data_IF_709920584186
#
_entry.id   IF_709920584186
#
_cell.length_a   1.000
_cell.length_b   1.000
_cell.length_c   1.000
_cell.angle_alpha   90.00
_cell.angle_beta   90.00
_cell.angle_gamma   90.00
#
_symmetry.space_group_name_H-M   'P 1'
#
loop_
_entity.id
_entity.type
_entity.pdbx_description
1 polymer ?
#
# COMPACT_ATOMS: atom_id res chain seq x y z
N UNK A 1 4.48 12.86 1.29
CA UNK A 1 4.55 11.41 1.13
C UNK A 1 6.25 11.19 1.11
N UNK A 2 6.89 11.69 0.17
CA UNK A 2 8.42 11.64 -0.19
C UNK A 2 9.10 12.09 1.56
N UNK A 3 9.03 13.13 2.23
CA UNK A 3 9.23 13.66 3.50
C UNK A 3 9.44 12.34 4.42
N UNK A 4 8.09 11.73 4.64
CA UNK A 4 7.88 10.94 5.17
C UNK A 4 8.60 9.41 4.91
N UNK A 5 8.35 9.40 4.18
CA UNK A 5 9.88 7.89 3.23
C UNK A 5 10.93 8.38 3.36
N UNK A 6 11.43 9.46 3.06
CA UNK A 6 12.79 9.83 3.73
C UNK A 6 13.24 9.81 5.20
N UNK A 7 12.24 10.55 6.07
CA UNK A 7 12.51 10.41 7.39
C UNK A 7 12.76 9.00 8.15
N UNK A 8 12.05 8.81 7.64
CA UNK A 8 11.28 7.05 8.17
C UNK A 8 12.75 5.97 7.92
N UNK A 9 13.13 6.04 6.50
CA UNK A 9 14.16 5.71 6.09
C UNK A 9 15.31 5.68 6.59
N UNK A 10 15.74 7.05 7.00
CA UNK A 10 16.81 7.53 7.79
C UNK A 10 16.70 6.87 9.28
N UNK A 11 15.61 7.09 9.82
CA UNK A 11 15.27 6.52 11.57
C UNK A 11 15.15 4.89 11.31
N UNK A 12 15.04 4.32 10.45
CA UNK A 12 14.91 2.50 10.72
C UNK A 12 16.43 2.51 10.31
N UNK A 13 17.37 2.83 9.54
CA UNK A 13 18.49 2.18 9.15
C UNK A 13 19.25 3.06 10.75
N UNK A 14 19.20 4.06 10.91
CA UNK A 14 20.26 4.34 11.67
C UNK A 14 19.59 4.09 13.04
N UNK A 15 18.66 3.65 13.34
CA UNK A 15 18.81 2.61 14.73
C UNK A 15 18.59 0.64 14.23
N UNK A 16 18.75 0.49 13.20
CA UNK A 16 18.95 -0.71 12.39
C UNK A 16 18.04 -1.55 13.39
N UNK A 17 16.80 -1.39 12.82
CA UNK A 17 15.89 -2.10 13.28
C UNK A 17 14.79 -3.02 12.44
N UNK A 18 15.86 -2.94 11.49
CA UNK A 18 15.81 -4.16 10.15
C UNK A 18 16.60 -4.81 10.37
N UNK A 19 16.66 -6.52 9.61
CA UNK A 19 17.90 -6.87 9.18
C UNK A 19 18.02 -6.58 7.99
N UNK A 20 19.68 -5.86 7.44
CA UNK A 20 19.97 -5.41 6.31
C UNK A 20 19.37 -3.80 6.09
N UNK A 21 19.46 -3.24 4.98
CA UNK A 21 19.40 -1.57 4.48
C UNK A 21 17.63 -1.28 4.43
N UNK A 22 17.11 -0.96 5.00
CA UNK A 22 15.77 -0.49 4.71
C UNK A 22 15.77 0.66 3.66
N UNK A 23 14.42 -0.27 2.59
CA UNK A 23 14.21 1.08 1.59
C UNK A 23 12.25 0.91 1.60
N UNK A 24 11.93 2.42 1.18
CA UNK A 24 10.47 1.88 0.88
C UNK A 24 10.28 1.58 -0.58
N UNK A 25 9.14 0.62 -0.86
CA UNK A 25 8.59 0.52 -2.34
C UNK A 25 8.67 1.48 -3.43
N UNK A 26 9.32 1.83 -4.52
CA UNK A 26 8.70 2.88 -5.50
C UNK A 26 7.71 3.25 -5.47
N UNK A 27 7.24 4.30 -5.42
CA UNK A 27 5.82 5.00 -5.86
C UNK A 27 4.82 4.46 -4.37
N UNK A 28 3.29 5.32 -4.72
CA UNK A 28 2.55 5.18 -3.51
C UNK A 28 1.16 5.30 -4.53
N UNK A 29 0.25 4.52 -3.97
CA UNK A 29 -1.30 5.32 -4.15
C UNK A 29 -1.74 6.06 -2.92
N UNK A 30 -2.20 7.15 -3.84
CA UNK A 30 -2.98 7.92 -3.12
C UNK A 30 -4.52 7.75 -3.39
N UNK A 31 -5.66 7.69 -2.44
CA UNK A 31 -6.97 7.93 -2.79
C UNK A 31 -7.73 8.64 -1.68
N UNK A 32 -8.74 9.40 -2.33
CA UNK A 32 -9.42 10.58 -1.67
C UNK A 32 -10.82 10.37 -1.34
N UNK A 33 -10.89 10.23 -0.10
CA UNK A 33 -12.22 9.39 0.40
C UNK A 33 -13.66 10.81 0.56
N UNK A 34 -14.30 10.53 0.54
CA UNK A 34 -15.64 11.54 1.32
C UNK A 34 -15.65 10.94 3.38
N UNK A 35 -15.71 12.99 3.57
CA UNK A 35 -16.21 12.25 5.35
C UNK A 35 -17.44 11.34 5.75
N UNK A 36 -18.13 11.03 5.00
CA UNK A 36 -19.08 10.00 5.08
C UNK A 36 -18.65 8.70 5.04
N UNK A 37 -17.61 8.11 4.22
CA UNK A 37 -17.07 7.06 4.09
C UNK A 37 -15.97 6.68 5.05
N UNK A 38 -15.52 7.60 5.97
CA UNK A 38 -14.42 7.28 6.77
C UNK A 38 -14.32 6.34 8.36
N UNK A 39 -16.04 5.55 8.52
CA UNK A 39 -16.03 4.90 8.86
C UNK A 39 -16.17 3.05 8.60
N UNK A 40 -15.75 3.76 6.79
CA UNK A 40 -15.44 2.40 6.05
C UNK A 40 -14.20 2.21 5.90
N UNK A 41 -13.58 2.85 5.52
CA UNK A 41 -12.05 3.33 5.64
C UNK A 41 -11.20 2.72 7.02
N UNK A 42 -11.98 3.21 7.82
CA UNK A 42 -11.29 2.65 9.01
C UNK A 42 -11.92 1.13 9.65
N UNK A 43 -12.87 0.77 9.85
CA UNK A 43 -13.41 -0.97 9.78
C UNK A 43 -12.20 -1.55 8.62
N UNK A 44 -12.28 -1.22 7.26
CA UNK A 44 -11.51 -1.80 6.55
C UNK A 44 -10.04 -2.01 6.80
N UNK A 45 -9.63 -1.28 7.92
CA UNK A 45 -8.13 -0.66 8.07
C UNK A 45 -8.13 -2.17 9.06
N UNK A 46 -8.75 -2.34 10.31
CA UNK A 46 -9.07 -2.53 11.51
C UNK A 46 -8.97 -4.17 11.08
N UNK A 47 -10.31 -4.60 10.17
CA UNK A 47 -10.00 -6.25 9.26
C UNK A 47 -8.80 -6.43 8.49
N UNK A 48 -7.67 -5.50 8.25
CA UNK A 48 -7.19 -5.77 7.18
C UNK A 48 -5.93 -6.92 7.40
N UNK A 49 -6.22 -7.19 8.44
CA UNK A 49 -5.12 -8.61 8.56
C UNK A 49 -5.87 -9.96 8.35
N UNK A 50 -7.21 -10.10 8.95
CA UNK A 50 -8.06 -11.21 8.45
C UNK A 50 -8.26 -11.25 6.87
N UNK A 51 -8.59 -9.95 6.27
CA UNK A 51 -8.66 -10.02 5.08
C UNK A 51 -7.64 -10.22 4.29
N UNK A 52 -6.34 -10.08 4.50
CA UNK A 52 -5.53 -10.26 3.88
C UNK A 52 -4.85 -12.22 3.54
N UNK A 53 -5.32 -12.74 4.60
CA UNK A 53 -5.31 -13.87 4.88
C UNK A 53 -5.92 -14.70 3.83
N UNK A 54 -7.01 -14.17 3.06
CA UNK A 54 -7.65 -14.52 2.14
C UNK A 54 -7.95 -13.73 0.34
N UNK A 55 -7.70 -12.44 0.41
CA UNK A 55 -7.21 -12.38 -0.74
C UNK A 55 -6.16 -10.69 -0.63
N UNK A 56 -5.55 -11.15 -1.80
CA UNK A 56 -4.11 -11.00 -2.06
C UNK A 56 -4.17 -9.23 -1.98
N UNK A 57 -3.23 -8.41 -1.76
CA UNK A 57 -2.97 -6.88 -1.89
C UNK A 57 -3.25 -6.78 -3.41
N UNK A 58 -3.37 -7.21 -4.46
CA UNK A 58 -3.29 -7.29 -5.79
C UNK A 58 -4.53 -6.71 -6.17
N UNK A 59 -5.83 -8.20 -5.79
CA UNK A 59 -6.63 -8.46 -6.09
C UNK A 59 -8.01 -6.97 -5.59
N UNK A 60 -7.25 -6.56 -4.23
CA UNK A 60 -7.83 -5.46 -3.53
C UNK A 60 -7.46 -3.93 -4.40
N UNK A 61 -6.08 -3.96 -4.75
CA UNK A 61 -5.85 -2.68 -5.10
C UNK A 61 -6.68 -2.47 -6.71
N UNK A 62 -6.64 -3.49 -7.58
CA UNK A 62 -7.90 -3.53 -8.90
C UNK A 62 -9.08 -3.12 -8.17
N UNK A 63 -9.48 -4.00 -7.46
CA UNK A 63 -11.14 -3.35 -6.63
C UNK A 63 -11.30 -2.02 -6.85
N UNK A 64 -9.92 -1.74 -5.90
CA UNK A 64 -10.03 -0.01 -5.55
C UNK A 64 -10.04 0.99 -6.83
N UNK A 65 -8.62 0.57 -7.95
CA UNK A 65 -8.90 0.89 -9.42
C UNK A 65 -10.56 1.17 -9.77
N UNK A 66 -11.23 0.08 -10.04
CA UNK A 66 -12.58 -0.27 -10.02
C UNK A 66 -13.21 0.99 -9.66
N UNK A 67 -13.51 1.09 -8.60
CA UNK A 67 -14.26 1.53 -7.50
C UNK A 67 -14.48 2.65 -8.09
N UNK A 68 -12.62 3.49 -8.50
CA UNK A 68 -12.53 4.77 -8.29
C UNK A 68 -12.85 5.31 -9.44
N UNK A 69 -13.14 4.65 -10.81
CA UNK A 69 -13.10 4.39 -12.39
C UNK A 69 -11.80 4.82 -13.02
N UNK A 70 -10.31 4.57 -12.13
CA UNK A 70 -9.30 5.05 -12.88
C UNK A 70 -8.47 4.03 -14.06
N UNK A 71 -8.83 4.82 -14.84
CA UNK A 71 -8.20 3.72 -16.16
C UNK A 71 -6.70 3.69 -15.66
N UNK A 72 -6.53 2.55 -15.57
CA UNK A 72 -5.27 1.54 -15.60
C UNK A 72 -4.83 1.24 -17.02
N UNK A 73 -3.94 0.94 -17.08
CA UNK A 73 -2.91 -0.18 -17.64
C UNK A 73 -2.23 -0.99 -17.22
N UNK A 74 -2.48 -2.28 -17.52
CA UNK A 74 -2.15 -3.36 -15.87
C UNK A 74 -0.24 -3.53 -16.19
N UNK A 75 0.22 -2.82 -17.41
CA UNK A 75 1.78 -2.65 -17.14
C UNK A 75 2.47 -1.15 -16.48
N UNK A 76 1.45 -0.48 -15.91
CA UNK A 76 1.90 0.56 -14.75
C UNK A 76 0.48 0.55 -13.71
N UNK A 77 0.24 -0.50 -13.36
CA UNK A 77 -0.14 -1.36 -11.73
C UNK A 77 1.26 -1.17 -11.52
N UNK A 78 1.67 -1.51 -10.17
CA UNK A 78 2.99 -1.93 -9.73
C UNK A 78 3.48 -3.26 -10.16
N UNK A 79 5.08 -2.94 -10.06
CA UNK A 79 5.47 -4.30 -10.33
C UNK A 79 5.48 -5.10 -9.04
N UNK A 80 4.53 -5.63 -8.95
CA UNK A 80 3.80 -6.85 -8.53
C UNK A 80 4.91 -7.84 -8.12
N UNK A 81 6.02 -7.58 -7.42
CA UNK A 81 7.11 -9.22 -7.12
C UNK A 81 6.19 -10.14 -6.42
N UNK A 82 5.81 -11.35 -7.87
CA UNK A 82 5.39 -12.02 -7.29
C UNK A 82 6.74 -12.74 -6.91
N UNK A 83 6.76 -13.24 -5.69
CA UNK A 83 7.70 -13.98 -4.69
C UNK A 83 8.54 -14.85 -5.09
N UNK A 84 8.78 -14.43 -6.27
CA UNK A 84 10.00 -15.81 -7.14
C UNK A 84 11.00 -15.85 -6.79
N UNK A 85 10.83 -16.35 -5.93
CA UNK A 85 12.27 -17.25 -4.32
C UNK A 85 13.05 -15.92 -4.47
#
# INVERSE_FOLDING_TARGET
MKTVKIESTNFINERKLCFGKFSWQEGYGAFSYAKSQKDKVVNYILNQEKHHSKKSFKEEYLVMLEAFEIEFKNKYLFEFYDGGR
#
